data_IF_763188686653
#
_entry.id   IF_763188686653
#
_cell.length_a   1.000
_cell.length_b   1.000
_cell.length_c   1.000
_cell.angle_alpha   90.00
_cell.angle_beta   90.00
_cell.angle_gamma   90.00
#
_symmetry.space_group_name_H-M   'P 1'
#
loop_
_entity.id
_entity.type
_entity.pdbx_description
1 polymer ?
#
# COMPACT_ATOMS: atom_id res chain seq x y z
N UNK A 1 -10.27 -23.62 -11.61
CA UNK A 1 -11.69 -24.15 -12.74
C UNK A 1 -12.86 -25.23 -12.11
N UNK A 2 -11.71 -26.06 -10.92
CA UNK A 2 -12.62 -27.44 -10.58
C UNK A 2 -13.41 -27.11 -9.07
N UNK A 3 -13.25 -26.64 -8.08
CA UNK A 3 -13.97 -25.67 -7.10
C UNK A 3 -14.73 -24.92 -7.41
N UNK A 4 -14.33 -23.78 -8.65
CA UNK A 4 -14.99 -22.50 -8.01
C UNK A 4 -16.41 -22.26 -8.07
N UNK A 5 -17.42 -23.12 -8.60
CA UNK A 5 -19.01 -23.35 -8.21
C UNK A 5 -19.47 -22.72 -6.85
N UNK A 6 -18.34 -24.45 -6.41
CA UNK A 6 -18.87 -24.70 -4.86
C UNK A 6 -18.41 -23.51 -3.95
N UNK A 7 -17.10 -23.10 -4.27
CA UNK A 7 -16.57 -22.38 -3.29
C UNK A 7 -17.11 -20.73 -3.70
N UNK A 8 -17.33 -19.98 -4.60
CA UNK A 8 -18.21 -19.28 -4.84
C UNK A 8 -19.52 -18.93 -4.23
N UNK A 9 -20.15 -20.03 -4.60
CA UNK A 9 -21.64 -20.27 -3.47
C UNK A 9 -21.50 -20.79 -2.16
N UNK A 10 -20.40 -20.96 -1.65
CA UNK A 10 -20.22 -21.23 -0.16
C UNK A 10 -19.46 -19.75 0.53
N UNK A 11 -18.91 -19.16 -0.50
CA UNK A 11 -18.54 -17.46 -0.19
C UNK A 11 -19.71 -16.64 0.17
N UNK A 12 -20.81 -16.79 -0.80
CA UNK A 12 -21.48 -15.90 -0.97
C UNK A 12 -22.70 -16.28 0.26
N UNK A 13 -22.62 -17.96 0.58
CA UNK A 13 -23.62 -18.35 1.36
C UNK A 13 -25.09 -18.96 0.75
N UNK A 14 -25.15 -18.23 -0.43
CA UNK A 14 -26.44 -18.61 -1.38
C UNK A 14 -26.30 -18.53 -2.55
N UNK A 15 -27.11 -19.64 -3.39
CA UNK A 15 -26.83 -19.14 -4.62
C UNK A 15 -26.81 -18.05 -5.94
N UNK A 16 -27.51 -16.91 -4.59
CA UNK A 16 -27.39 -15.87 -5.40
C UNK A 16 -26.90 -14.60 -4.00
N UNK A 17 -26.74 -13.63 -4.60
CA UNK A 17 -26.34 -12.69 -3.52
C UNK A 17 -27.82 -11.95 -2.94
N UNK A 18 -27.41 -12.61 -1.13
CA UNK A 18 -28.54 -12.23 -0.58
C UNK A 18 -28.32 -11.91 0.62
N UNK A 19 -29.11 -11.78 1.66
CA UNK A 19 -28.87 -11.45 3.41
C UNK A 19 -27.77 -12.10 3.45
N UNK A 20 -27.74 -12.99 3.31
CA UNK A 20 -26.57 -14.44 3.83
C UNK A 20 -25.53 -13.60 3.41
N UNK A 21 -25.43 -13.41 2.02
CA UNK A 21 -24.10 -12.75 1.69
C UNK A 21 -23.68 -11.34 2.49
N UNK A 22 -24.63 -10.68 2.21
CA UNK A 22 -24.91 -9.45 3.20
C UNK A 22 -23.65 -9.13 4.44
N UNK A 23 -24.68 -10.36 5.44
CA UNK A 23 -24.12 -10.58 6.52
C UNK A 23 -22.81 -10.96 6.92
N UNK A 24 -22.72 -11.45 6.07
CA UNK A 24 -21.11 -12.62 6.04
C UNK A 24 -20.20 -11.25 5.87
N UNK A 25 -20.69 -10.55 5.04
CA UNK A 25 -19.33 -9.71 4.58
C UNK A 25 -19.53 -8.57 5.23
N UNK A 26 -20.67 -8.13 6.08
CA UNK A 26 -21.02 -7.25 7.14
C UNK A 26 -19.87 -7.89 8.30
N UNK A 27 -20.49 -8.90 8.94
CA UNK A 27 -19.15 -9.33 9.74
C UNK A 27 -18.01 -8.99 10.21
N UNK A 28 -17.28 -9.66 8.78
CA UNK A 28 -15.92 -9.87 8.33
C UNK A 28 -15.77 -8.15 8.34
N UNK A 29 -16.40 -7.11 7.62
CA UNK A 29 -16.30 -5.95 7.66
C UNK A 29 -15.89 -4.91 8.67
N UNK A 30 -16.89 -5.31 10.02
CA UNK A 30 -16.75 -4.43 11.05
C UNK A 30 -16.74 -5.17 12.26
N UNK A 31 -16.65 -6.76 12.27
CA UNK A 31 -15.56 -7.30 13.55
C UNK A 31 -14.19 -7.81 12.70
N UNK A 32 -14.24 -8.77 11.85
CA UNK A 32 -13.15 -9.70 11.94
C UNK A 32 -11.87 -8.67 11.27
N UNK A 33 -11.96 -7.69 10.51
CA UNK A 33 -10.87 -6.96 9.52
C UNK A 33 -10.66 -5.57 10.86
N UNK A 34 -11.41 -5.05 11.59
CA UNK A 34 -10.40 -4.43 12.42
C UNK A 34 -9.81 -5.38 13.62
N UNK A 35 -10.47 -6.04 14.09
CA UNK A 35 -9.71 -6.92 15.01
C UNK A 35 -8.14 -7.78 14.70
N UNK A 36 -8.49 -8.20 12.90
CA UNK A 36 -7.03 -8.27 12.64
C UNK A 36 -6.18 -7.26 12.51
N UNK A 37 -6.45 -6.21 12.45
CA UNK A 37 -5.81 -4.86 11.93
C UNK A 37 -5.29 -4.29 13.48
N UNK A 38 -6.38 -4.43 14.43
CA UNK A 38 -5.35 -4.44 15.53
C UNK A 38 -4.08 -5.05 16.05
N UNK A 39 -4.66 -6.51 15.77
CA UNK A 39 -3.38 -7.22 16.21
C UNK A 39 -2.12 -6.64 15.29
N UNK A 40 -2.48 -6.52 14.32
CA UNK A 40 -1.36 -6.03 13.19
C UNK A 40 -0.73 -5.43 13.91
N UNK A 41 -1.47 -3.97 14.38
CA UNK A 41 -0.93 -3.21 14.90
C UNK A 41 -0.06 -2.70 16.32
N UNK A 42 -0.30 -4.17 17.34
CA UNK A 42 0.47 -4.39 17.97
C UNK A 42 1.59 -5.18 17.69
N UNK A 43 1.45 -6.31 16.96
CA UNK A 43 2.77 -6.50 16.44
C UNK A 43 3.91 -5.60 15.58
N UNK A 44 3.20 -4.68 15.25
CA UNK A 44 4.28 -3.84 14.50
C UNK A 44 4.41 -2.99 14.97
N UNK A 45 3.77 -2.88 15.90
CA UNK A 45 4.54 -1.65 17.45
C UNK A 45 5.73 -2.47 17.90
N UNK A 46 5.67 -3.55 18.16
CA UNK A 46 5.95 -4.46 19.19
C UNK A 46 7.71 -4.60 18.23
N UNK A 47 7.93 -4.90 16.74
CA UNK A 47 8.73 -4.63 15.80
C UNK A 47 9.45 -3.78 16.08
N UNK A 48 8.47 -2.62 15.81
CA UNK A 48 9.27 -1.26 16.10
C UNK A 48 10.03 -0.99 17.20
N UNK A 49 9.79 -1.10 18.81
CA UNK A 49 10.23 -1.60 19.56
C UNK A 49 11.34 -2.33 19.43
N UNK A 50 11.23 -3.23 19.45
CA UNK A 50 12.82 -4.03 18.73
C UNK A 50 13.56 -3.36 18.06
N UNK A 51 13.53 -3.20 16.55
CA UNK A 51 14.03 -2.42 15.93
C UNK A 51 14.49 -1.17 16.08
N UNK A 52 13.75 -0.16 16.69
CA UNK A 52 13.64 0.78 17.18
C UNK A 52 13.74 1.89 15.35
N UNK A 53 13.38 3.35 15.59
CA UNK A 53 12.97 4.14 15.01
C UNK A 53 14.03 4.40 13.57
N UNK A 54 14.09 4.31 12.43
CA UNK A 54 15.06 4.94 11.51
C UNK A 54 15.24 6.66 11.21
N UNK A 55 16.42 6.87 10.52
CA UNK A 55 17.10 8.18 10.23
C UNK A 55 17.14 8.58 9.01
N UNK A 56 17.04 9.82 8.70
CA UNK A 56 17.09 10.37 7.29
C UNK A 56 18.22 9.62 6.89
N UNK A 57 19.51 9.62 7.64
CA UNK A 57 20.84 9.01 6.89
C UNK A 57 21.02 7.36 6.93
N UNK A 58 20.13 6.95 7.42
CA UNK A 58 19.81 4.86 7.41
C UNK A 58 21.41 4.89 7.93
N UNK A 59 21.75 5.17 9.29
CA UNK A 59 22.83 5.42 10.04
C UNK A 59 22.43 4.17 11.42
N UNK A 60 23.18 3.71 11.72
CA UNK A 60 22.81 2.74 12.78
C UNK A 60 22.99 2.70 13.95
N UNK A 61 21.96 3.63 14.74
CA UNK A 61 22.69 4.54 15.58
C UNK A 61 22.99 3.81 16.84
N UNK A 62 22.53 2.73 17.32
CA UNK A 62 22.77 1.55 17.85
C UNK A 62 24.17 0.78 18.13
N UNK A 63 25.32 1.15 17.00
CA UNK A 63 26.41 0.90 17.07
C UNK A 63 27.14 1.59 18.10
N UNK A 64 27.29 3.14 17.72
CA UNK A 64 27.48 3.77 18.90
C UNK A 64 27.58 4.41 20.41
N UNK A 65 27.02 3.76 21.40
CA UNK A 65 26.41 4.09 22.59
C UNK A 65 27.57 4.87 23.33
N UNK A 66 27.14 5.44 24.17
CA UNK A 66 27.69 5.87 25.42
C UNK A 66 28.22 4.50 26.42
N UNK A 67 29.68 4.56 26.65
CA UNK A 67 30.10 3.41 27.42
C UNK A 67 29.42 3.23 28.95
N UNK A 68 28.36 4.46 29.80
CA UNK A 68 28.29 4.45 30.88
C UNK A 68 26.96 4.28 30.90
N UNK A 69 25.74 5.06 29.99
CA UNK A 69 24.79 5.01 29.88
C UNK A 69 23.96 3.89 29.01
N UNK A 70 24.75 3.39 28.09
CA UNK A 70 23.89 2.06 27.37
C UNK A 70 23.44 3.25 26.31
N UNK A 71 23.23 4.00 26.58
CA UNK A 71 22.27 5.45 24.92
C UNK A 71 22.63 5.68 23.70
N UNK A 72 22.43 5.64 22.58
CA UNK A 72 23.23 5.52 21.28
C UNK A 72 23.21 7.52 21.45
N UNK A 73 24.62 7.68 21.20
CA UNK A 73 25.07 8.79 21.13
C UNK A 73 24.57 10.24 20.08
N UNK A 74 24.00 9.38 19.08
CA UNK A 74 22.85 10.01 18.07
C UNK A 74 21.12 10.25 18.33
N UNK A 75 20.92 9.56 19.58
CA UNK A 75 19.96 9.16 19.66
C UNK A 75 19.19 10.76 20.45
N UNK A 76 18.01 10.59 20.63
CA UNK A 76 17.19 11.86 21.15
C UNK A 76 16.09 11.25 22.15
N UNK A 77 15.66 11.47 23.08
CA UNK A 77 14.66 11.70 23.94
C UNK A 77 13.40 11.28 23.20
N UNK A 78 12.47 10.18 23.39
CA UNK A 78 10.99 10.03 22.33
C UNK A 78 10.16 11.07 23.32
N UNK A 79 9.94 11.25 24.28
CA UNK A 79 8.91 12.28 24.93
C UNK A 79 10.20 13.48 25.25
N UNK A 80 9.56 14.89 25.48
CA UNK A 80 8.46 14.91 24.62
C UNK A 80 8.77 15.16 23.06
N UNK A 81 9.96 15.08 22.74
CA UNK A 81 9.92 15.40 20.91
C UNK A 81 9.38 14.78 20.07
N UNK A 82 9.74 13.10 20.03
CA UNK A 82 8.09 12.41 19.07
C UNK A 82 7.17 11.96 19.62
N UNK A 83 6.99 12.36 20.94
CA UNK A 83 5.66 12.53 21.42
C UNK A 83 4.74 13.71 20.85
N UNK A 84 5.16 14.97 21.12
CA UNK A 84 4.53 16.34 20.09
C UNK A 84 4.44 15.78 18.89
N UNK A 85 5.32 15.44 18.07
CA UNK A 85 5.31 15.14 16.93
C UNK A 85 3.70 14.16 16.09
N UNK A 86 3.88 13.07 16.65
CA UNK A 86 2.69 12.16 16.69
C UNK A 86 1.44 12.93 16.98
N UNK A 87 1.25 13.49 18.10
CA UNK A 87 0.49 14.11 18.39
C UNK A 87 0.03 15.34 17.17
N UNK A 88 0.86 16.16 16.94
CA UNK A 88 0.44 16.88 15.81
C UNK A 88 0.08 16.13 14.67
N UNK A 89 0.91 15.19 14.26
CA UNK A 89 0.97 14.15 12.96
C UNK A 89 -1.07 13.77 13.02
N UNK A 90 -1.19 12.90 14.43
CA UNK A 90 -2.36 12.37 14.62
C UNK A 90 -3.64 13.77 14.51
N UNK A 91 -3.36 14.60 14.98
CA UNK A 91 -4.49 16.01 15.08
C UNK A 91 -4.40 16.53 13.50
N UNK A 92 -3.43 16.00 13.09
CA UNK A 92 -3.44 17.31 11.50
C UNK A 92 -4.48 15.86 10.71
N UNK A 93 -4.12 14.79 10.94
CA UNK A 93 -4.81 13.35 9.63
C UNK A 93 -6.08 13.69 10.45
N UNK A 94 -6.46 13.90 11.75
CA UNK A 94 -7.79 13.67 12.07
C UNK A 94 -8.56 14.50 11.72
N UNK A 95 -8.27 15.90 11.83
CA UNK A 95 -8.98 17.26 11.07
C UNK A 95 -9.14 17.32 9.90
N UNK A 96 -8.14 16.69 8.88
CA UNK A 96 -8.50 16.04 7.45
C UNK A 96 -9.57 15.71 7.11
N UNK A 97 -9.44 14.30 8.36
CA UNK A 97 -10.52 13.34 8.17
C UNK A 97 -11.98 13.85 8.70
N UNK A 98 -11.80 14.45 9.55
CA UNK A 98 -12.99 14.70 10.08
C UNK A 98 -13.82 16.15 8.73
N UNK A 99 -13.16 16.82 8.43
CA UNK A 99 -13.69 17.60 7.73
C UNK A 99 -14.18 16.98 6.04
N UNK A 100 -13.30 16.11 5.79
CA UNK A 100 -14.10 15.58 4.64
C UNK A 100 -15.63 13.76 5.16
N UNK A 101 -15.58 13.50 6.11
CA UNK A 101 -16.78 13.09 6.71
C UNK A 101 -17.61 13.74 6.57
N UNK A 102 -17.51 14.99 7.42
CA UNK A 102 -18.63 16.15 7.86
C UNK A 102 -18.97 16.96 6.98
N UNK A 103 -18.14 17.38 6.04
CA UNK A 103 -18.28 18.22 5.04
C UNK A 103 -18.65 18.15 3.36
N UNK A 104 -17.28 16.98 3.19
CA UNK A 104 -17.66 16.50 1.56
C UNK A 104 -17.74 15.35 1.53
N UNK A 105 -18.54 14.12 2.35
CA UNK A 105 -17.95 13.29 2.26
C UNK A 105 -18.36 11.89 0.83
N UNK A 106 -18.86 12.76 -0.37
CA UNK A 106 -18.78 11.94 -1.21
C UNK A 106 -17.73 12.37 -2.36
N UNK A 107 -16.85 13.97 -2.09
CA UNK A 107 -16.09 14.81 -3.24
C UNK A 107 -16.02 14.18 -4.90
N UNK A 108 -17.38 14.06 -5.40
CA UNK A 108 -17.74 13.89 -6.46
C UNK A 108 -17.52 12.52 -6.93
N UNK A 109 -17.57 12.15 -5.97
CA UNK A 109 -17.49 10.15 -6.14
C UNK A 109 -16.28 9.41 -5.82
N UNK A 110 -15.27 10.21 -5.15
CA UNK A 110 -14.18 10.14 -5.33
C UNK A 110 -13.94 9.19 -3.54
N UNK A 111 -14.78 9.50 -2.46
CA UNK A 111 -14.81 8.86 -1.07
C UNK A 111 -15.80 7.87 -1.32
N UNK A 112 -17.36 8.70 -1.47
CA UNK A 112 -18.56 7.42 -1.72
C UNK A 112 -18.95 7.76 -3.37
N UNK A 113 -18.83 6.79 -3.62
CA UNK A 113 -19.79 6.47 -4.74
C UNK A 113 -21.21 7.11 -4.99
N UNK A 114 -21.64 7.17 -5.93
CA UNK A 114 -23.33 7.59 -6.37
C UNK A 114 -24.49 6.12 -5.81
N UNK A 115 -23.68 4.90 -6.12
CA UNK A 115 -24.39 3.36 -6.44
C UNK A 115 -24.61 3.32 -4.84
N UNK A 116 -23.84 3.91 -4.15
CA UNK A 116 -23.90 3.78 -2.41
C UNK A 116 -24.89 4.38 -2.06
N UNK A 117 -25.94 5.11 -2.86
CA UNK A 117 -27.13 5.47 -1.98
C UNK A 117 -28.54 5.17 -3.19
N UNK A 118 -28.11 4.11 -3.87
CA UNK A 118 -28.99 3.59 -4.22
C UNK A 118 -29.49 2.04 -3.51
N UNK A 119 -30.87 1.82 -4.09
CA UNK A 119 -31.09 0.43 -2.90
C UNK A 119 -30.93 -0.52 -4.10
N UNK A 120 -29.68 -1.73 -3.65
CA UNK A 120 -29.22 -2.75 -3.87
C UNK A 120 -30.67 -3.53 -4.75
N UNK A 121 -30.01 -4.19 -6.08
CA UNK A 121 -30.97 -5.14 -6.65
C UNK A 121 -30.24 -6.40 -7.10
N UNK A 122 -30.52 -7.23 -6.15
CA UNK A 122 -29.91 -8.57 -6.76
C UNK A 122 -29.92 -8.99 -8.33
N UNK A 123 -31.01 -8.35 -8.95
CA UNK A 123 -31.28 -9.27 -9.99
C UNK A 123 -30.46 -8.14 -11.40
N UNK A 124 -29.50 -6.77 -10.24
CA UNK A 124 -29.08 -6.24 -11.48
C UNK A 124 -27.85 -5.80 -11.04
N UNK A 125 -26.81 -6.01 -11.80
CA UNK A 125 -25.39 -5.48 -11.58
C UNK A 125 -24.87 -3.87 -12.29
N UNK A 126 -24.70 -2.86 -11.63
CA UNK A 126 -24.57 -2.07 -12.46
C UNK A 126 -23.40 -2.13 -13.12
N UNK A 127 -23.48 -1.55 -14.36
CA UNK A 127 -22.43 -1.23 -16.06
C UNK A 127 -20.99 -1.22 -15.36
N UNK A 128 -20.69 -0.39 -14.13
CA UNK A 128 -19.20 0.19 -14.32
C UNK A 128 -18.98 0.68 -12.46
N UNK A 129 -18.88 -0.57 -11.99
CA UNK A 129 -18.81 -0.94 -11.09
C UNK A 129 -17.31 -0.77 -10.86
N UNK A 130 -16.88 0.21 -9.61
CA UNK A 130 -15.53 0.59 -9.66
C UNK A 130 -14.68 0.37 -7.86
N UNK A 131 -13.99 -0.23 -7.87
CA UNK A 131 -13.31 0.19 -6.37
C UNK A 131 -13.30 1.20 -5.76
N UNK A 132 -12.82 1.71 -4.73
CA UNK A 132 -12.49 2.84 -4.16
C UNK A 132 -11.00 3.00 -4.47
N UNK A 133 -10.90 4.59 -4.90
CA UNK A 133 -9.87 5.27 -5.28
C UNK A 133 -8.11 4.33 -5.08
N UNK A 134 -8.25 4.18 -3.90
CA UNK A 134 -6.80 3.43 -3.73
C UNK A 134 -6.51 1.86 -4.12
N UNK A 135 -7.46 1.13 -4.35
CA UNK A 135 -7.50 0.36 -5.14
C UNK A 135 -7.41 -0.11 -6.29
N UNK A 136 -7.86 1.43 -7.31
CA UNK A 136 -7.94 1.06 -8.34
C UNK A 136 -6.92 0.95 -9.38
N UNK A 137 -5.47 1.01 -8.83
CA UNK A 137 -4.33 0.44 -9.50
C UNK A 137 -4.44 -0.99 -9.60
N UNK A 138 -4.82 -1.79 -8.72
CA UNK A 138 -4.98 -3.11 -8.92
C UNK A 138 -5.95 -3.51 -9.47
N UNK A 139 -7.33 -3.11 -9.28
CA UNK A 139 -8.13 -3.26 -10.46
C UNK A 139 -7.54 -2.54 -11.47
N UNK A 140 -6.69 -1.97 -12.61
CA UNK A 140 -6.53 -1.71 -13.21
C UNK A 140 -5.74 -3.03 -13.91
N UNK A 141 -4.85 -3.68 -13.23
CA UNK A 141 -4.39 -4.91 -13.18
C UNK A 141 -4.45 -5.81 -13.54
N UNK A 142 -6.03 -5.93 -12.76
CA UNK A 142 -6.84 -7.24 -12.99
C UNK A 142 -7.68 -7.37 -14.28
N UNK A 143 -8.29 -5.67 -14.32
CA UNK A 143 -8.91 -5.74 -16.23
C UNK A 143 -7.74 -5.90 -17.19
N UNK A 144 -6.49 -5.55 -17.12
CA UNK A 144 -5.74 -5.49 -17.78
C UNK A 144 -5.53 -7.21 -18.53
N UNK A 145 -5.56 -8.62 -17.55
CA UNK A 145 -5.67 -9.32 -17.92
C UNK A 145 -6.81 -10.41 -18.59
N UNK A 146 -6.94 -10.37 -20.12
CA UNK A 146 -8.34 -11.21 -20.67
C UNK A 146 -8.94 -12.40 -19.72
N UNK A 147 -7.96 -13.14 -19.25
CA UNK A 147 -8.44 -14.27 -18.54
C UNK A 147 -8.98 -13.41 -17.08
N UNK A 148 -10.20 -14.47 -16.50
CA UNK A 148 -10.44 -13.99 -15.62
C UNK A 148 -9.54 -14.67 -14.04
N UNK A 149 -9.09 -15.23 -14.44
CA UNK A 149 -8.60 -16.34 -12.89
C UNK A 149 -6.89 -15.84 -13.28
N UNK A 150 -6.49 -15.82 -14.37
CA UNK A 150 -5.03 -14.99 -14.45
C UNK A 150 -4.79 -13.42 -14.15
N UNK A 151 -5.88 -12.83 -14.13
CA UNK A 151 -6.11 -11.53 -13.91
C UNK A 151 -6.80 -11.02 -12.43
N UNK A 152 -7.35 -12.12 -11.46
CA UNK A 152 -6.97 -12.29 -10.47
C UNK A 152 -5.73 -12.58 -10.00
N UNK A 153 -5.11 -13.26 -10.18
CA UNK A 153 -3.77 -13.71 -9.90
C UNK A 153 -2.72 -12.78 -10.04
N UNK A 154 -3.07 -12.13 -11.07
CA UNK A 154 -1.94 -10.89 -11.45
C UNK A 154 -1.94 -9.73 -9.73
N UNK A 155 -3.43 -9.36 -10.27
CA UNK A 155 -4.27 -8.35 -8.97
C UNK A 155 -3.42 -9.05 -7.50
N UNK A 156 -3.99 -9.96 -6.89
CA UNK A 156 -3.40 -11.12 -5.90
C UNK A 156 -1.72 -11.01 -5.74
N UNK A 157 -1.28 -11.48 -6.75
CA UNK A 157 0.38 -11.14 -7.15
C UNK A 157 0.74 -9.86 -7.19
N UNK A 158 -0.04 -9.16 -7.14
CA UNK A 158 0.88 -7.39 -7.23
C UNK A 158 0.54 -6.88 -5.47
N UNK A 159 -0.38 -7.56 -4.82
CA UNK A 159 -0.04 -6.93 -3.51
C UNK A 159 0.83 -8.03 -2.63
N UNK A 160 1.18 -9.17 -3.10
CA UNK A 160 2.11 -10.26 -2.80
C UNK A 160 3.26 -10.23 -2.97
N UNK A 161 4.00 -9.38 -4.35
CA UNK A 161 4.92 -9.22 -4.08
C UNK A 161 5.90 -7.78 -3.06
N UNK A 162 4.52 -7.41 -2.61
CA UNK A 162 5.66 -6.28 -1.60
C UNK A 162 5.75 -6.75 -0.21
N UNK A 163 5.60 -8.15 0.47
CA UNK A 163 6.13 -8.98 0.96
C UNK A 163 7.43 -9.88 0.90
N UNK A 164 7.92 -9.47 -0.80
CA UNK A 164 8.86 -9.94 -0.48
C UNK A 164 10.44 -8.70 -0.84
N UNK A 165 10.27 -7.32 -0.97
CA UNK A 165 10.55 -6.51 -1.02
C UNK A 165 12.07 -6.12 0.43
N UNK A 166 12.18 -6.96 1.34
CA UNK A 166 13.35 -7.00 1.95
C UNK A 166 14.33 -7.87 1.61
N UNK A 167 13.54 -8.66 0.59
CA UNK A 167 14.98 -9.68 -0.29
C UNK A 167 15.29 -9.39 -1.49
N UNK A 168 13.91 -8.40 -1.81
CA UNK A 168 14.43 -8.03 -3.29
C UNK A 168 15.10 -6.68 -3.36
N UNK A 169 15.56 -5.88 -2.36
CA UNK A 169 16.10 -4.46 -2.52
C UNK A 169 17.59 -5.21 -1.82
N UNK A 170 18.46 -4.97 -2.71
CA UNK A 170 20.06 -5.46 -2.51
C UNK A 170 20.99 -4.35 -2.39
N UNK A 171 20.18 -2.85 -2.34
CA UNK A 171 21.14 -1.72 -1.84
C UNK A 171 21.98 -1.68 -0.78
N UNK A 172 23.21 -1.56 -0.95
CA UNK A 172 24.14 -1.10 -0.32
C UNK A 172 24.43 -0.15 0.97
N UNK A 173 23.15 0.70 0.66
CA UNK A 173 22.63 1.70 1.35
C UNK A 173 20.88 1.73 1.29
N UNK A 174 20.97 2.46 2.80
CA UNK A 174 19.40 2.20 3.43
C UNK A 174 18.67 3.36 2.34
N UNK A 175 19.62 4.85 3.29
CA UNK A 175 18.61 5.55 2.91
C UNK A 175 18.51 6.03 1.55
N UNK A 176 17.74 6.76 0.70
CA UNK A 176 17.85 7.17 -0.53
C UNK A 176 18.24 8.29 -0.70
N UNK A 177 19.02 9.38 -0.17
CA UNK A 177 19.57 10.15 0.05
C UNK A 177 21.39 9.53 -0.96
N UNK A 178 21.71 8.50 -0.24
CA UNK A 178 22.68 7.77 -0.46
C UNK A 178 22.97 6.86 -1.80
N UNK A 179 21.52 6.67 -2.32
CA UNK A 179 21.03 5.77 -3.58
C UNK A 179 21.41 6.34 -4.57
N UNK A 180 21.83 5.47 -5.49
CA UNK A 180 22.10 5.38 -7.04
C UNK A 180 21.28 6.73 -7.47
N UNK A 181 21.68 7.52 -8.64
CA UNK A 181 20.59 8.11 -9.72
C UNK A 181 19.56 7.05 -10.28
N UNK A 182 20.32 5.77 -10.57
CA UNK A 182 19.07 4.76 -11.31
C UNK A 182 18.34 4.28 -10.36
N UNK A 183 18.72 4.13 -8.66
CA UNK A 183 17.67 4.09 -7.93
C UNK A 183 16.57 4.62 -7.99
N UNK A 184 16.82 6.41 -7.81
CA UNK A 184 15.99 7.13 -7.45
C UNK A 184 15.03 7.51 -8.76
N UNK A 185 15.69 6.93 -10.00
CA UNK A 185 14.77 7.30 -11.58
C UNK A 185 13.60 6.39 -11.22
N UNK A 186 14.78 4.70 -10.91
CA UNK A 186 13.44 3.52 -11.08
C UNK A 186 12.17 3.98 -10.24
N UNK A 187 12.71 4.47 -8.76
CA UNK A 187 11.15 4.69 -7.89
C UNK A 187 10.36 5.60 -8.38
N UNK A 188 10.98 6.66 -9.55
CA UNK A 188 9.92 7.72 -9.59
C UNK A 188 9.27 7.06 -10.89
N UNK A 189 9.78 6.16 -11.67
CA UNK A 189 8.91 6.00 -12.63
C UNK A 189 8.03 4.82 -12.16
N UNK A 190 8.13 4.37 -10.77
CA UNK A 190 7.20 3.28 -10.62
C UNK A 190 6.04 4.15 -9.83
N UNK A 191 6.12 5.17 -9.08
CA UNK A 191 5.57 5.76 -8.71
C UNK A 191 4.11 6.46 -10.25
N UNK A 192 5.36 7.13 -10.95
CA UNK A 192 4.20 7.09 -11.81
C UNK A 192 3.66 6.27 -12.62
N UNK A 193 4.16 5.19 -12.63
CA UNK A 193 2.97 3.77 -13.10
C UNK A 193 2.23 3.12 -12.24
N UNK A 194 2.54 3.61 -10.66
CA UNK A 194 1.26 3.33 -10.04
C UNK A 194 -0.12 4.06 -9.85
N UNK A 195 0.15 5.48 -10.22
CA UNK A 195 -0.78 6.53 -10.27
C UNK A 195 -1.31 6.61 -11.56
N UNK A 196 -0.73 6.46 -12.46
CA UNK A 196 -1.16 5.91 -13.96
C UNK A 196 -2.12 5.03 -13.79
N UNK A 197 -1.80 3.73 -13.41
CA UNK A 197 -2.25 2.91 -13.05
C UNK A 197 -3.97 3.09 -12.21
N UNK A 198 -4.06 3.54 -11.04
CA UNK A 198 -4.81 4.39 -10.60
C UNK A 198 -5.92 5.02 -11.44
N UNK A 199 -5.28 6.22 -12.33
CA UNK A 199 -6.16 6.60 -13.22
C UNK A 199 -6.82 5.74 -14.38
N UNK A 200 -6.46 4.58 -14.52
CA UNK A 200 -6.79 3.92 -15.56
C UNK A 200 -7.80 2.98 -15.13
N UNK A 201 -7.23 2.49 -13.68
CA UNK A 201 -8.74 1.40 -12.87
C UNK A 201 -10.03 2.70 -11.98
N UNK A 202 -9.85 3.65 -12.84
CA UNK A 202 -11.16 4.34 -12.62
C UNK A 202 -11.55 5.00 -13.70
N UNK A 203 -11.61 4.67 -15.04
CA UNK A 203 -11.63 4.96 -16.06
C UNK A 203 -12.69 3.71 -16.56
N UNK A 204 -13.79 3.52 -17.54
CA UNK A 204 -14.61 2.38 -18.27
C UNK A 204 -13.82 1.52 -18.89
N UNK A 205 -12.70 2.03 -18.88
CA UNK A 205 -11.40 1.40 -19.99
C UNK A 205 -12.03 0.96 -21.29
N UNK A 206 -11.48 1.86 -22.48
CA UNK A 206 -11.63 1.26 -23.63
C UNK A 206 -10.00 0.50 -23.83
N UNK A 207 -10.79 0.14 -25.27
CA UNK A 207 -9.13 -0.78 -25.52
C UNK A 207 -7.88 -0.55 -25.92
N UNK A 208 -7.30 1.10 -25.92
CA UNK A 208 -5.88 1.91 -25.84
C UNK A 208 -5.92 1.98 -24.17
N UNK A 209 -6.95 2.00 -23.48
CA UNK A 209 -6.90 2.46 -21.80
C UNK A 209 -5.90 1.00 -21.24
N UNK A 210 -7.10 -0.16 -21.75
CA UNK A 210 -6.52 -1.21 -22.08
C UNK A 210 -4.87 -1.75 -22.16
N UNK A 211 -4.81 -1.38 -23.35
CA UNK A 211 -3.35 -1.83 -23.31
C UNK A 211 -2.28 -0.82 -22.85
N UNK A 212 -2.17 -0.07 -22.41
CA UNK A 212 -1.50 1.19 -21.60
C UNK A 212 -1.35 0.59 -19.96
N UNK A 213 -2.53 -0.46 -19.69
CA UNK A 213 -3.04 -0.85 -18.45
C UNK A 213 -1.78 -2.32 -18.82
N UNK A 214 -1.63 -2.30 -19.95
CA UNK A 214 -1.06 -4.09 -19.79
C UNK A 214 0.22 -3.88 -19.81
N UNK A 215 0.60 -2.64 -20.28
CA UNK A 215 2.47 -1.94 -20.32
C UNK A 215 2.92 -1.80 -19.18
N UNK A 216 1.89 -1.01 -18.40
CA UNK A 216 2.12 -0.45 -17.16
C UNK A 216 2.26 -1.69 -16.05
N UNK A 217 1.37 -2.74 -16.40
CA UNK A 217 1.28 -3.69 -15.31
C UNK A 217 2.73 -4.61 -16.13
N UNK A 218 3.01 -4.71 -16.65
CA UNK A 218 4.27 -5.37 -16.91
C UNK A 218 5.60 -4.73 -16.38
N UNK A 219 5.46 -3.47 -16.55
CA UNK A 219 6.90 -2.65 -15.90
C UNK A 219 6.64 -2.59 -14.28
N UNK A 220 5.38 -2.53 -13.09
CA UNK A 220 5.00 -3.04 -12.55
C UNK A 220 5.52 -4.00 -11.81
N UNK A 221 5.60 -5.07 -12.41
CA UNK A 221 6.02 -6.22 -11.97
C UNK A 221 7.69 -6.58 -12.21
N UNK A 222 8.10 -5.83 -13.51
CA UNK A 222 9.68 -5.57 -13.93
C UNK A 222 10.12 -5.13 -13.13
N UNK A 223 9.22 -3.83 -12.33
CA UNK A 223 10.05 -3.10 -11.04
C UNK A 223 10.65 -3.89 -10.19
N UNK A 224 10.06 -5.05 -9.28
CA UNK A 224 10.22 -5.93 -8.61
C UNK A 224 10.91 -7.00 -8.84
N UNK A 225 10.81 -7.77 -9.99
CA UNK A 225 11.46 -9.08 -10.61
C UNK A 225 12.90 -8.48 -11.02
N UNK A 226 12.95 -7.12 -11.35
CA UNK A 226 14.57 -6.66 -11.46
C UNK A 226 15.52 -5.76 -10.16
N UNK A 227 14.16 -5.88 -9.62
CA UNK A 227 15.18 -4.97 -7.96
C UNK A 227 16.47 -5.64 -7.66
N UNK A 228 16.43 -7.10 -7.88
CA UNK A 228 17.86 -7.33 -7.12
C UNK A 228 19.04 -6.85 -7.50
N UNK A 229 18.66 -6.35 -9.01
CA UNK A 229 19.64 -6.06 -9.94
C UNK A 229 20.33 -4.40 -10.13
N UNK A 230 18.84 -3.90 -10.27
CA UNK A 230 18.89 -2.25 -10.63
C UNK A 230 19.19 -1.73 -9.43
N UNK A 231 18.71 -2.10 -7.95
CA UNK A 231 19.02 -1.39 -6.61
C UNK A 231 20.90 -1.95 -6.76
N UNK A 232 21.43 -2.60 -7.10
CA UNK A 232 23.06 -2.64 -6.97
C UNK A 232 24.18 -2.02 -7.67
N UNK A 233 22.97 -1.76 -8.91
CA UNK A 233 23.64 -0.85 -9.95
C UNK A 233 23.63 0.78 -9.45
N UNK A 234 24.80 1.24 -10.17
CA UNK A 234 24.94 2.61 -9.60
C UNK A 234 25.79 2.95 -8.57
N UNK A 235 26.55 4.17 -8.36
CA UNK A 235 27.55 4.80 -7.64
C UNK A 235 26.54 5.31 -6.61
N UNK A 236 26.81 4.69 -5.40
CA UNK A 236 25.96 4.97 -4.36
C UNK A 236 27.15 6.54 -3.63
N UNK A 237 26.60 7.13 -2.46
CA UNK A 237 27.56 8.16 -2.01
C UNK A 237 27.94 7.40 -0.65
N UNK A 238 29.43 7.77 -0.09
CA UNK A 238 29.26 7.42 1.42
C UNK A 238 28.47 7.99 2.32
N UNK A 239 27.62 6.94 2.95
CA UNK A 239 26.95 7.08 4.15
C UNK A 239 27.62 7.51 5.24
N UNK A 240 27.50 8.91 6.34
CA UNK A 240 27.86 9.15 7.16
C UNK A 240 28.17 7.79 8.26
N UNK A 241 29.31 8.53 9.33
CA UNK A 241 29.47 7.15 10.28
C UNK A 241 28.37 7.65 11.90
N UNK A 242 27.98 8.94 11.36
CA UNK A 242 26.95 9.42 12.58
C UNK A 242 26.03 10.26 11.62
N UNK A 243 24.76 10.50 12.21
CA UNK A 243 24.16 10.93 12.00
C UNK A 243 23.96 12.31 11.75
N UNK A 244 24.11 13.33 10.51
CA UNK A 244 24.11 14.65 9.90
C UNK A 244 23.37 15.35 10.72
N UNK A 245 23.32 16.46 11.40
CA UNK A 245 22.47 17.68 11.59
C UNK A 245 22.23 18.47 10.33
N UNK A 246 21.08 18.56 9.64
CA UNK A 246 21.21 19.32 8.53
C UNK A 246 20.74 20.50 8.92
N UNK A 247 21.62 21.92 9.43
CA UNK A 247 21.08 23.23 9.89
C UNK A 247 20.02 23.60 8.81
#
# INVERSE_FOLDING_TARGET
PVIGGELTEWIRGDYLVSDATLNRFFALHVVALPLVILLLVVLHLGALHEVGSNNPDGVDIKKLKDKKTGIPLDGIAFHPYYTVKDTFGAAFFLTIAAFILFFIPTLGGLFLEHDNFVQANPMVTPLHIKPVWYFTPYYAMLRAVPDKLLGVMTMGGSVMILFLLPWLDRSPVRSIRYRSTLSKVMIALFVVTFVALGYLGMQAGSTTQTMVARVLTLFYFAFFVFMPFWTRLGATKPVPERVTMHD
#
